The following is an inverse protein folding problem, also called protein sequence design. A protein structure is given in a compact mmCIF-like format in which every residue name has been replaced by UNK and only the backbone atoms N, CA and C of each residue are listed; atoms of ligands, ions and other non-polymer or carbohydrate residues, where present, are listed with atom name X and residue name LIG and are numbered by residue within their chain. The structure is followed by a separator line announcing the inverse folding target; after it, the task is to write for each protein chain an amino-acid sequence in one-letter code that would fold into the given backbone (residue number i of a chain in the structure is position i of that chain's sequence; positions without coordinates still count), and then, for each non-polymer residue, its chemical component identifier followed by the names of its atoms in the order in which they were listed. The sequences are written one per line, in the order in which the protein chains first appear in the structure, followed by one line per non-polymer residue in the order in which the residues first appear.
data_IF_505537164997
#
_entry.id   IF_505537164997
#
_cell.length_a   1.000
_cell.length_b   1.000
_cell.length_c   1.000
_cell.angle_alpha   90.00
_cell.angle_beta   90.00
_cell.angle_gamma   90.00
#
_symmetry.space_group_name_H-M   'P 1'
#
loop_
_entity.id
_entity.type
_entity.pdbx_description
1 polymer ?
#
# COMPACT_ATOMS: atom_id res chain seq x y z
N UNK A 1 0.35 -5.90 -40.35
CA UNK A 1 1.16 -5.72 -39.27
C UNK A 1 0.05 -4.50 -38.45
N UNK A 2 -1.19 -5.00 -37.85
CA UNK A 2 -1.58 -3.74 -37.22
C UNK A 2 -0.62 -2.75 -35.78
N UNK A 3 -0.82 -1.64 -36.61
CA UNK A 3 0.02 -0.59 -34.90
C UNK A 3 -0.75 -1.01 -33.61
N UNK A 4 0.12 -1.86 -32.97
CA UNK A 4 -0.19 -1.80 -31.38
C UNK A 4 -0.13 -0.57 -31.05
N UNK A 5 -1.47 0.50 -30.40
CA UNK A 5 -1.80 1.14 -30.17
C UNK A 5 -1.09 1.70 -28.89
N UNK A 6 0.02 2.31 -28.78
CA UNK A 6 0.72 1.85 -27.02
C UNK A 6 -0.62 2.17 -26.15
N UNK A 7 -0.63 1.35 -25.03
CA UNK A 7 -1.36 1.29 -23.76
C UNK A 7 -1.27 2.63 -22.77
N UNK A 8 -2.68 3.34 -22.91
CA UNK A 8 -2.26 5.06 -22.39
C UNK A 8 -1.39 5.27 -21.10
N UNK A 9 -1.47 3.96 -19.97
CA UNK A 9 -1.11 4.38 -18.90
C UNK A 9 0.35 3.33 -18.43
N UNK A 10 0.80 3.63 -17.93
CA UNK A 10 2.75 2.96 -17.61
C UNK A 10 2.06 2.05 -16.89
N UNK A 11 1.23 2.66 -15.45
CA UNK A 11 1.24 1.34 -14.25
C UNK A 11 -0.91 0.79 -14.36
N UNK A 12 -0.38 -0.90 -14.64
CA UNK A 12 -1.61 -1.44 -14.58
C UNK A 12 -2.03 -2.65 -13.92
N UNK A 13 -1.81 -2.00 -12.41
CA UNK A 13 -1.56 -3.21 -11.11
C UNK A 13 -2.75 -3.89 -10.56
N UNK A 14 -2.05 -5.01 -10.00
CA UNK A 14 -2.85 -5.71 -9.00
C UNK A 14 -2.44 -5.57 -7.88
N UNK A 15 -2.56 -5.21 -6.61
CA UNK A 15 -2.60 -5.35 -5.45
C UNK A 15 -3.11 -6.71 -4.98
N UNK A 16 -2.03 -7.30 -3.95
CA UNK A 16 -2.27 -8.43 -3.24
C UNK A 16 -1.88 -8.56 -2.13
N UNK A 17 -3.05 -8.56 -0.98
CA UNK A 17 -2.87 -8.79 0.70
C UNK A 17 -2.34 -10.18 0.77
N UNK A 18 -1.24 -10.57 0.57
CA UNK A 18 -0.61 -11.25 1.00
C UNK A 18 -0.25 -11.63 2.77
N UNK A 19 -0.41 -10.25 3.45
CA UNK A 19 0.27 -10.06 4.74
C UNK A 19 -0.70 -11.00 5.87
N UNK A 20 -2.41 -10.52 5.58
CA UNK A 20 -3.35 -10.93 6.38
C UNK A 20 -3.71 -12.33 6.06
N UNK A 21 -3.94 -12.75 4.64
CA UNK A 21 -3.99 -13.80 3.80
C UNK A 21 -2.74 -14.58 3.16
N UNK A 22 -2.47 -16.20 3.43
CA UNK A 22 -1.76 -16.67 2.81
C UNK A 22 -2.14 -17.38 1.18
N UNK A 23 -1.54 -16.43 0.50
CA UNK A 23 -1.48 -17.18 -1.11
C UNK A 23 -0.40 -18.37 -1.21
N UNK A 24 0.03 -19.48 -1.73
CA UNK A 24 0.75 -19.89 -2.49
C UNK A 24 1.88 -19.57 -3.64
N UNK A 25 3.27 -19.61 -3.35
CA UNK A 25 4.12 -19.35 -4.90
C UNK A 25 3.15 -19.89 -6.13
N UNK A 26 2.39 -20.77 -6.32
CA UNK A 26 1.71 -21.57 -7.16
C UNK A 26 0.76 -20.78 -7.64
N UNK A 27 -0.36 -20.13 -6.56
CA UNK A 27 -1.65 -19.29 -7.02
C UNK A 27 -1.03 -18.15 -7.18
N UNK A 28 0.00 -17.31 -6.66
CA UNK A 28 0.67 -15.58 -6.92
C UNK A 28 1.62 -16.32 -8.89
N UNK A 29 1.83 -17.39 -8.78
CA UNK A 29 2.59 -17.71 -10.43
C UNK A 29 1.32 -17.40 -11.66
N UNK A 30 -0.07 -18.23 -10.86
CA UNK A 30 -0.92 -17.95 -12.16
C UNK A 30 -1.83 -16.93 -12.45
N UNK A 31 -1.42 -15.79 -10.59
CA UNK A 31 -1.94 -14.42 -11.08
C UNK A 31 -0.88 -13.96 -12.33
N UNK A 32 0.35 -13.71 -11.72
CA UNK A 32 1.37 -13.24 -13.04
C UNK A 32 0.90 -13.69 -14.27
N UNK A 33 0.72 -14.88 -15.02
CA UNK A 33 0.42 -15.40 -15.84
C UNK A 33 -0.57 -14.94 -16.66
N UNK A 34 -1.73 -15.01 -15.62
CA UNK A 34 -2.94 -14.12 -16.34
C UNK A 34 -2.90 -12.70 -16.45
N UNK A 35 -1.82 -11.61 -15.16
CA UNK A 35 -2.12 -10.63 -15.27
C UNK A 35 -1.30 -10.12 -17.07
N UNK A 36 -0.18 -10.94 -17.17
CA UNK A 36 0.53 -10.71 -18.33
C UNK A 36 -0.49 -11.03 -19.26
N UNK A 37 -1.16 -11.97 -19.58
CA UNK A 37 -2.00 -12.14 -21.15
C UNK A 37 -3.28 -11.01 -20.58
N UNK A 38 -3.05 -10.69 -19.86
CA UNK A 38 -4.16 -9.31 -19.44
C UNK A 38 -3.78 -8.45 -19.85
N UNK A 39 -2.03 -7.78 -20.48
CA UNK A 39 -1.30 -7.02 -20.28
C UNK A 39 -1.25 -5.83 -19.41
N UNK A 40 -1.38 -6.46 -18.06
CA UNK A 40 -1.11 -5.93 -16.46
C UNK A 40 0.12 -6.16 -16.37
N UNK A 41 1.05 -5.46 -15.54
CA UNK A 41 2.52 -5.00 -15.58
C UNK A 41 3.14 -4.73 -14.38
N UNK A 42 1.70 -4.79 -13.34
CA UNK A 42 2.55 -4.26 -12.02
C UNK A 42 1.70 -5.75 -11.20
N UNK A 43 2.67 -6.50 -10.29
CA UNK A 43 2.07 -6.48 -8.93
C UNK A 43 2.43 -6.19 -7.77
N UNK A 44 1.44 -5.36 -6.77
CA UNK A 44 2.39 -4.78 -5.61
C UNK A 44 1.49 -5.99 -4.98
N UNK A 45 2.98 -6.87 -4.05
CA UNK A 45 2.83 -7.92 -2.91
C UNK A 45 3.07 -7.21 -2.02
N UNK A 46 1.83 -7.42 -1.45
CA UNK A 46 1.76 -6.77 0.44
C UNK A 46 2.09 -7.85 0.82
N UNK A 47 3.36 -8.41 1.54
CA UNK A 47 3.88 -8.88 2.96
C UNK A 47 3.76 -8.97 4.05
N UNK A 48 3.22 -7.75 4.63
CA UNK A 48 3.32 -7.86 6.43
C UNK A 48 1.96 -6.83 6.49
N UNK A 49 1.12 -7.38 7.31
CA UNK A 49 -0.18 -6.90 8.16
C UNK A 49 -0.32 -7.02 9.47
N UNK A 50 -1.38 -6.41 10.17
CA UNK A 50 -1.15 -6.71 11.76
C UNK A 50 -1.38 -8.49 12.03
N UNK A 51 -2.01 -9.34 11.06
CA UNK A 51 -2.03 -10.73 11.24
C UNK A 51 -1.06 -11.56 10.98
N UNK A 52 -0.09 -10.93 9.96
CA UNK A 52 1.13 -12.08 9.54
C UNK A 52 2.00 -11.33 8.91
N UNK A 53 3.65 -11.89 8.85
CA UNK A 53 4.31 -11.27 8.29
C UNK A 53 5.08 -12.69 7.38
N UNK A 54 4.50 -12.41 6.00
CA UNK A 54 4.51 -14.21 4.79
C UNK A 54 5.38 -13.94 4.75
N UNK A 55 6.59 -13.41 4.55
CA UNK A 55 7.97 -13.91 3.58
C UNK A 55 8.58 -14.49 5.10
N UNK A 56 9.43 -15.51 4.66
CA UNK A 56 11.06 -15.87 4.96
C UNK A 56 11.87 -14.77 5.81
N UNK A 57 11.99 -14.84 6.76
CA UNK A 57 12.92 -13.77 7.76
C UNK A 57 14.46 -14.59 8.16
N UNK A 58 15.60 -14.15 7.72
CA UNK A 58 16.74 -15.34 8.17
C UNK A 58 16.90 -14.50 9.50
N UNK A 59 17.14 -12.70 9.37
CA UNK A 59 17.57 -11.76 10.45
C UNK A 59 16.72 -11.69 11.35
N UNK A 60 14.75 -11.79 11.14
CA UNK A 60 13.94 -12.19 12.09
C UNK A 60 13.34 -13.25 11.96
N UNK A 61 13.69 -14.51 12.51
CA UNK A 61 12.97 -15.74 11.83
C UNK A 61 11.84 -15.82 12.95
N UNK A 62 11.53 -15.12 13.85
CA UNK A 62 10.84 -15.33 14.92
C UNK A 62 9.27 -14.37 14.54
N UNK A 63 9.22 -13.37 13.64
CA UNK A 63 8.04 -12.57 13.24
C UNK A 63 7.43 -13.70 11.86
N UNK A 64 8.26 -14.73 11.50
CA UNK A 64 7.93 -15.49 10.60
C UNK A 64 6.75 -16.13 10.80
N UNK A 65 5.19 -15.65 9.91
CA UNK A 65 4.21 -16.50 10.54
C UNK A 65 4.07 -18.23 9.41
N UNK A 66 3.60 -18.92 10.32
CA UNK A 66 3.79 -20.46 10.14
C UNK A 66 3.24 -21.04 8.94
N UNK A 67 2.70 -20.07 7.77
CA UNK A 67 2.31 -20.09 6.64
C UNK A 67 2.99 -18.79 6.03
N UNK A 68 3.98 -18.79 5.28
CA UNK A 68 4.69 -17.74 4.80
C UNK A 68 5.26 -18.62 3.02
N UNK A 69 5.89 -17.31 2.15
CA UNK A 69 6.55 -17.59 1.14
C UNK A 69 8.09 -18.05 1.46
N UNK A 70 8.83 -18.90 0.85
CA UNK A 70 9.90 -19.36 1.20
C UNK A 70 11.02 -18.26 0.18
N UNK A 71 11.88 -17.98 0.73
CA UNK A 71 13.16 -17.43 0.00
C UNK A 71 13.46 -18.03 -1.62
N UNK A 72 13.05 -19.52 -1.73
CA UNK A 72 13.07 -20.20 -2.84
C UNK A 72 11.87 -19.58 -3.62
N UNK A 73 10.23 -19.76 -2.75
CA UNK A 73 9.16 -19.49 -3.65
C UNK A 73 9.59 -17.89 -4.20
N UNK A 74 10.12 -17.44 -3.49
CA UNK A 74 10.06 -15.70 -3.81
C UNK A 74 11.19 -15.59 -5.25
N UNK A 75 12.31 -16.25 -5.03
CA UNK A 75 13.02 -15.87 -6.27
C UNK A 75 12.30 -17.00 -7.39
N UNK A 76 11.31 -17.82 -7.15
CA UNK A 76 10.96 -18.03 -8.50
C UNK A 76 9.63 -17.18 -8.65
N UNK A 77 9.61 -16.42 -8.22
CA UNK A 77 8.33 -15.53 -8.73
C UNK A 77 9.25 -14.47 -9.07
N UNK A 78 9.68 -13.99 -8.51
CA UNK A 78 11.11 -12.69 -9.56
C UNK A 78 11.18 -13.12 -10.96
N UNK A 79 11.53 -14.55 -10.95
CA UNK A 79 12.05 -15.06 -12.24
C UNK A 79 11.02 -15.34 -13.29
N UNK A 80 9.77 -15.84 -13.20
CA UNK A 80 8.88 -15.67 -13.28
C UNK A 80 7.72 -14.38 -14.01
N UNK A 81 8.11 -13.75 -13.46
CA UNK A 81 7.51 -12.06 -13.24
C UNK A 81 8.31 -11.31 -14.28
N UNK A 82 9.36 -11.64 -14.43
CA UNK A 82 10.53 -11.10 -15.45
C UNK A 82 10.48 -11.71 -16.68
N UNK A 83 10.24 -12.92 -16.80
CA UNK A 83 9.88 -13.79 -17.62
C UNK A 83 8.46 -13.39 -18.49
N UNK A 84 7.56 -13.47 -17.24
CA UNK A 84 6.19 -12.59 -18.28
C UNK A 84 6.10 -11.36 -18.40
N UNK A 85 7.29 -9.91 -18.19
CA UNK A 85 7.30 -9.04 -18.22
C UNK A 85 6.33 -7.92 -17.32
N UNK A 86 6.05 -8.70 -16.02
CA UNK A 86 5.15 -8.42 -14.75
C UNK A 86 6.21 -7.75 -13.66
N UNK A 87 6.27 -6.64 -13.49
CA UNK A 87 6.75 -5.92 -12.17
C UNK A 87 6.57 -6.36 -11.32
N UNK A 88 7.29 -7.17 -10.17
CA UNK A 88 6.91 -7.36 -8.99
C UNK A 88 7.40 -5.76 -8.14
N UNK A 89 5.96 -5.56 -6.92
CA UNK A 89 6.35 -4.24 -6.52
C UNK A 89 6.63 -4.83 -4.77
N UNK A 90 7.49 -4.91 -4.49
CA UNK A 90 7.43 -5.58 -2.82
C UNK A 90 6.52 -4.25 -1.74
N UNK A 91 5.83 -4.75 -1.03
CA UNK A 91 4.99 -3.39 -0.20
C UNK A 91 5.00 -4.05 1.28
N UNK A 92 5.09 -3.04 2.21
CA UNK A 92 5.87 -3.57 3.75
C UNK A 92 5.54 -2.17 4.46
N UNK A 93 4.80 -2.30 4.97
CA UNK A 93 4.05 -1.05 5.70
C UNK A 93 4.57 -0.52 6.79
N UNK A 94 4.53 0.43 6.45
CA UNK A 94 5.44 1.40 8.07
C UNK A 94 4.73 2.94 8.27
N UNK A 95 4.89 3.16 9.37
CA UNK A 95 5.24 2.11 10.90
C UNK A 95 3.73 1.52 11.19
N UNK A 96 2.72 1.71 10.67
CA UNK A 96 1.16 1.29 10.72
C UNK A 96 1.49 -0.39 10.09
N UNK A 97 1.01 -0.83 10.92
CA UNK A 97 0.02 -2.67 9.98
C UNK A 97 1.15 -3.24 10.42
N UNK A 98 2.08 -3.25 11.58
CA UNK A 98 2.85 -3.91 11.83
C UNK A 98 2.71 -4.61 13.18
N UNK A 99 1.47 -4.74 13.87
CA UNK A 99 0.80 -5.86 14.39
C UNK A 99 1.38 -7.11 14.48
N UNK A 100 1.63 -7.76 13.76
CA UNK A 100 2.27 -9.36 13.27
C UNK A 100 4.29 -9.28 13.91
N UNK A 101 4.80 -8.18 13.64
CA UNK A 101 6.09 -8.33 14.09
C UNK A 101 5.93 -7.49 15.17
N UNK A 102 5.46 -6.91 15.35
CA UNK A 102 5.85 -6.06 16.92
C UNK A 102 4.61 -6.85 17.84
N UNK A 103 4.18 -8.08 17.61
CA UNK A 103 4.16 -8.99 18.70
C UNK A 103 5.17 -9.70 19.43
N UNK A 104 5.99 -9.76 18.57
CA UNK A 104 7.25 -9.96 19.14
C UNK A 104 8.42 -9.39 19.47
N UNK A 105 8.06 -7.66 19.63
CA UNK A 105 8.74 -6.71 19.93
C UNK A 105 7.74 -5.63 20.96
N UNK A 106 7.56 -5.97 21.77
CA UNK A 106 6.41 -5.27 22.38
C UNK A 106 6.67 -3.96 23.19
N UNK A 107 8.25 -3.72 23.11
CA UNK A 107 9.26 -2.65 23.47
C UNK A 107 9.40 -1.65 22.59
N UNK A 108 8.85 -1.94 21.36
CA UNK A 108 8.78 -1.37 20.08
C UNK A 108 7.51 -0.79 19.20
N UNK A 109 6.21 -0.75 20.47
CA UNK A 109 5.38 -0.30 19.87
C UNK A 109 5.60 1.28 20.76
N UNK A 110 4.69 1.77 19.97
CA UNK A 110 4.32 2.83 19.96
C UNK A 110 3.34 3.10 21.15
N UNK A 111 2.56 2.28 21.57
CA UNK A 111 1.73 2.30 23.06
C UNK A 111 1.42 0.85 23.45
N UNK A 112 0.66 0.41 24.64
CA UNK A 112 0.21 -0.69 24.56
C UNK A 112 -1.38 -0.83 24.64
N UNK A 113 -2.02 0.39 23.87
CA UNK A 113 -3.14 0.34 22.99
C UNK A 113 -3.65 -0.65 22.18
N UNK A 114 -5.17 -0.82 21.81
CA UNK A 114 -4.96 -1.63 20.81
C UNK A 114 -4.37 -1.12 19.13
N UNK A 115 -4.55 0.26 19.14
CA UNK A 115 -4.05 1.34 18.08
C UNK A 115 -2.53 1.78 18.25
N UNK A 116 -1.67 1.45 18.89
CA UNK A 116 -0.36 1.86 19.60
C UNK A 116 0.09 0.21 19.12
N UNK A 117 0.12 -0.69 19.91
CA UNK A 117 0.46 -1.85 19.50
C UNK A 117 0.73 -2.36 18.01
N UNK A 118 -0.24 -1.46 17.16
CA UNK A 118 0.37 -2.13 15.57
C UNK A 118 1.11 -0.74 15.09
N UNK A 119 1.57 0.02 15.71
CA UNK A 119 2.15 1.36 15.59
C UNK A 119 3.98 0.73 15.89
N UNK A 120 4.59 1.26 14.91
CA UNK A 120 6.30 1.36 15.29
C UNK A 120 6.53 2.36 16.32
N UNK A 121 7.02 2.71 17.39
CA UNK A 121 7.27 3.45 17.63
C UNK A 121 8.83 4.06 17.32
N UNK A 122 8.53 5.28 16.24
CA UNK A 122 9.81 5.68 15.20
C UNK A 122 10.60 6.80 16.07
N UNK A 123 10.44 7.14 17.39
CA UNK A 123 11.15 7.93 18.57
C UNK A 123 12.23 7.38 18.63
N UNK A 124 12.43 5.54 18.64
CA UNK A 124 13.26 5.01 19.56
C UNK A 124 13.94 4.46 17.97
N UNK A 125 15.36 4.49 17.96
CA UNK A 125 16.59 3.79 17.09
C UNK A 125 16.22 2.58 16.59
N UNK A 126 16.20 2.04 17.74
CA UNK A 126 15.94 0.54 17.85
C UNK A 126 14.53 -0.52 16.78
N UNK A 127 13.88 0.80 17.09
CA UNK A 127 11.95 0.26 16.07
C UNK A 127 12.66 0.66 14.68
N UNK A 128 13.59 1.67 14.44
CA UNK A 128 13.62 2.38 13.19
C UNK A 128 14.27 1.37 12.41
N UNK A 129 15.85 0.58 13.41
CA UNK A 129 16.58 -0.34 12.63
C UNK A 129 15.68 -1.37 12.27
N UNK A 130 14.85 -2.04 13.46
CA UNK A 130 13.76 -3.23 12.83
C UNK A 130 13.38 -3.26 11.59
N UNK A 131 12.09 -1.89 11.45
CA UNK A 131 11.80 -1.64 10.13
C UNK A 131 12.69 -1.62 8.87
N UNK A 132 14.10 -1.32 9.20
CA UNK A 132 15.21 -1.09 7.37
C UNK A 132 15.52 -2.32 7.55
N UNK A 133 15.92 -3.50 8.40
CA UNK A 133 16.46 -4.19 8.36
C UNK A 133 15.09 -5.45 7.64
N UNK A 134 13.78 -5.07 7.98
CA UNK A 134 13.37 -6.32 7.30
C UNK A 134 12.89 -5.39 5.99
N UNK A 135 13.09 -4.39 5.73
CA UNK A 135 12.81 -3.23 4.36
C UNK A 135 14.26 -3.71 3.36
N UNK A 136 15.27 -3.92 3.87
CA UNK A 136 16.58 -4.71 3.31
C UNK A 136 16.79 -5.91 2.90
N UNK A 137 16.22 -6.74 3.78
CA UNK A 137 16.48 -8.37 3.46
C UNK A 137 14.85 -8.64 2.77
N UNK A 138 13.91 -8.32 2.48
CA UNK A 138 12.76 -8.08 1.61
C UNK A 138 12.94 -7.13 0.21
N UNK A 139 14.11 -6.58 0.34
CA UNK A 139 14.22 -5.73 -0.66
C UNK A 139 15.60 -6.93 -1.56
N UNK A 140 16.43 -7.63 -0.76
CA UNK A 140 17.54 -8.49 -1.05
C UNK A 140 16.56 -9.89 -1.68
N UNK A 141 15.59 -10.49 -1.29
CA UNK A 141 14.53 -11.59 -2.04
C UNK A 141 13.78 -11.03 -3.00
N UNK A 142 13.27 -9.61 -2.57
CA UNK A 142 12.36 -9.71 -4.30
C UNK A 142 12.85 -7.91 -4.63
N UNK A 143 14.11 -8.37 -5.36
CA UNK A 143 14.43 -7.02 -5.97
C UNK A 143 14.05 -6.13 -6.87
N UNK A 144 13.77 -5.01 -6.95
CA UNK A 144 13.08 -3.82 -8.11
C UNK A 144 12.97 -3.06 -8.06
N UNK A 145 12.69 -1.97 -8.90
CA UNK A 145 13.06 -0.62 -8.88
C UNK A 145 11.95 0.08 -8.22
N UNK A 146 10.88 -0.18 -8.02
CA UNK A 146 9.63 0.09 -7.01
C UNK A 146 9.24 -0.53 -5.79
N UNK A 147 9.11 0.20 -4.40
CA UNK A 147 8.75 -0.13 -3.29
C UNK A 147 7.60 0.53 -2.97
N UNK A 148 6.32 -0.13 -2.46
CA UNK A 148 5.28 0.60 -1.85
C UNK A 148 6.14 0.41 0.04
N UNK A 149 6.16 1.99 1.03
CA UNK A 149 5.99 1.87 2.19
C UNK A 149 5.07 1.46 2.59
N UNK A 150 3.94 1.46 2.39
CA UNK A 150 2.56 1.70 3.01
C UNK A 150 1.91 3.28 3.52
N UNK A 151 2.31 3.44 4.67
CA UNK A 151 1.99 4.88 5.42
C UNK A 151 0.72 4.87 5.65
N UNK A 152 -0.82 4.33 5.67
CA UNK A 152 -1.88 4.09 5.34
C UNK A 152 -2.09 4.05 6.93
N UNK A 153 -3.33 4.47 7.48
CA UNK A 153 -4.28 4.43 8.91
C UNK A 153 -3.23 4.09 9.90
N UNK A 154 -2.08 4.95 10.02
CA UNK A 154 -1.18 4.98 10.60
C UNK A 154 -1.02 5.41 12.71
N UNK A 155 -2.71 5.53 12.25
CA UNK A 155 -3.43 6.99 13.16
C UNK A 155 -4.58 6.71 13.22
N UNK A 156 -5.46 5.96 14.35
CA UNK A 156 -6.93 6.32 14.42
C UNK A 156 -7.54 7.56 13.99
N UNK A 157 -8.37 8.23 13.28
CA UNK A 157 -8.66 9.19 13.28
C UNK A 157 -9.93 10.11 13.72
N UNK A 158 -10.89 8.31 14.24
CA UNK A 158 -11.83 8.40 14.36
C UNK A 158 -12.16 9.04 16.06
N UNK A 159 -10.66 9.04 16.85
CA UNK A 159 -10.40 8.91 18.27
C UNK A 159 -10.33 10.76 18.33
N UNK A 160 -11.20 11.28 19.25
CA UNK A 160 -11.37 12.74 19.75
C UNK A 160 -9.51 13.03 20.41
N UNK A 161 -9.41 11.94 21.19
CA UNK A 161 -8.40 12.59 21.63
C UNK A 161 -6.62 12.81 20.61
N UNK A 162 -6.53 13.92 20.65
CA UNK A 162 -5.25 14.49 20.29
C UNK A 162 -4.09 13.48 20.06
N UNK A 163 -3.21 13.40 19.20
CA UNK A 163 -2.52 12.58 19.09
C UNK A 163 -1.20 12.98 19.84
N UNK A 164 -0.58 14.00 20.05
CA UNK A 164 0.03 14.01 21.39
C UNK A 164 0.03 13.55 22.76
N UNK A 165 -1.55 13.52 23.12
CA UNK A 165 -2.37 12.91 24.31
C UNK A 165 -1.80 11.24 24.37
N UNK A 166 -2.07 10.52 22.62
CA UNK A 166 -2.33 9.41 22.55
C UNK A 166 -0.79 8.54 22.72
N UNK A 167 0.24 9.79 22.08
CA UNK A 167 1.34 8.98 21.83
C UNK A 167 2.62 10.43 21.87
N UNK A 168 2.35 10.71 23.68
CA UNK A 168 3.32 11.87 23.76
C UNK A 168 4.72 11.92 23.31
N UNK A 169 5.25 10.64 23.46
CA UNK A 169 6.77 10.27 22.75
C UNK A 169 6.75 10.57 21.20
N UNK A 170 5.94 10.47 20.36
CA UNK A 170 6.30 10.28 18.95
C UNK A 170 5.96 11.74 19.12
N UNK A 171 5.03 13.00 19.52
CA UNK A 171 5.13 14.25 19.73
C UNK A 171 6.25 14.77 20.01
N UNK A 172 7.03 14.49 21.08
CA UNK A 172 8.30 14.91 21.61
C UNK A 172 9.55 14.56 20.41
N UNK A 173 9.34 13.76 19.32
CA UNK A 173 9.97 13.50 18.31
C UNK A 173 10.20 14.07 17.52
N UNK A 174 8.25 14.56 17.17
CA UNK A 174 8.60 15.24 16.26
C UNK A 174 8.39 16.61 16.57
N UNK A 175 9.03 17.06 17.72
CA UNK A 175 9.35 18.68 18.12
C UNK A 175 10.79 18.21 17.49
N UNK A 176 11.61 17.03 18.18
CA UNK A 176 12.86 17.55 18.25
C UNK A 176 13.64 17.37 16.45
N UNK A 177 12.47 16.63 15.83
CA UNK A 177 12.94 16.32 14.07
C UNK A 177 12.22 17.39 13.11
N UNK A 178 11.80 18.39 13.64
CA UNK A 178 10.75 19.10 12.83
C UNK A 178 10.70 20.31 13.46
N UNK A 179 10.85 20.62 14.31
CA UNK A 179 11.14 22.34 15.72
C UNK A 179 9.71 22.52 16.24
N UNK A 180 9.97 23.22 17.22
CA UNK A 180 9.41 23.39 17.50
C UNK A 180 7.75 23.69 17.90
N UNK A 181 6.53 23.09 18.59
CA UNK A 181 5.39 23.63 18.07
C UNK A 181 5.07 22.35 17.10
N UNK A 182 5.50 21.35 16.31
CA UNK A 182 5.86 20.54 15.20
C UNK A 182 4.70 19.66 16.06
N UNK A 183 3.60 19.21 14.92
CA UNK A 183 2.38 17.83 15.16
C UNK A 183 3.40 16.55 14.80
N UNK A 184 2.26 15.77 15.79
CA UNK A 184 3.10 14.12 15.46
C UNK A 184 3.01 13.77 13.75
N UNK A 185 1.85 14.28 13.24
CA UNK A 185 1.95 13.51 11.80
C UNK A 185 3.49 14.55 11.21
N UNK A 186 3.82 15.79 11.67
CA UNK A 186 5.10 15.94 11.04
C UNK A 186 6.12 15.06 11.32
N UNK A 187 6.51 14.37 12.22
CA UNK A 187 7.45 13.42 12.78
C UNK A 187 7.04 12.40 11.66
N UNK A 188 5.95 11.58 12.16
CA UNK A 188 5.64 10.53 11.10
C UNK A 188 6.02 10.74 9.88
N UNK A 189 5.70 12.23 9.01
CA UNK A 189 5.87 12.49 7.33
C UNK A 189 7.27 12.56 7.64
N UNK A 190 8.26 12.77 8.34
CA UNK A 190 9.35 13.34 8.69
C UNK A 190 10.33 11.33 8.51
N UNK A 191 9.92 10.76 9.05
CA UNK A 191 10.12 9.38 9.29
C UNK A 191 9.74 8.58 8.22
N UNK A 192 8.75 8.94 7.19
CA UNK A 192 8.17 8.42 5.82
C UNK A 192 9.77 8.81 5.47
N UNK A 193 10.09 10.02 4.95
CA UNK A 193 11.15 10.81 4.18
C UNK A 193 12.21 10.17 4.40
N UNK A 194 12.41 9.43 5.76
CA UNK A 194 13.84 8.69 6.32
C UNK A 194 13.88 7.23 5.22
N UNK A 195 12.71 6.49 5.54
CA UNK A 195 11.93 5.76 4.64
C UNK A 195 12.63 5.49 3.42
N UNK A 196 12.08 6.39 3.03
CA UNK A 196 12.05 7.03 1.49
C UNK A 196 13.99 6.91 0.92
N UNK A 197 14.62 7.90 1.88
CA UNK A 197 16.08 8.00 1.62
C UNK A 197 16.84 6.80 1.62
N UNK A 198 16.47 6.00 2.81
CA UNK A 198 16.94 4.46 2.82
C UNK A 198 16.47 3.74 1.73
N UNK A 199 15.00 3.39 1.19
CA UNK A 199 15.29 3.07 -0.09
C UNK A 199 16.03 3.68 -1.78
N UNK A 200 15.80 4.54 -1.92
CA UNK A 200 16.47 5.38 -2.82
C UNK A 200 18.13 5.05 -2.15
N UNK A 201 18.72 5.09 -1.48
CA UNK A 201 20.25 4.29 -1.29
C UNK A 201 19.97 2.79 -1.41
N UNK A 202 18.94 2.26 -1.63
CA UNK A 202 19.16 0.68 -2.07
C UNK A 202 18.76 0.69 -3.82
N UNK A 203 18.86 1.96 -4.34
CA UNK A 203 18.73 1.88 -5.95
C UNK A 203 17.02 2.17 -6.26
N UNK A 204 16.18 2.13 -5.32
CA UNK A 204 14.87 2.45 -5.70
C UNK A 204 14.41 3.21 -6.05
N UNK A 205 14.27 3.53 -7.17
CA UNK A 205 13.57 4.93 -7.90
C UNK A 205 12.10 5.00 -8.24
N UNK A 206 11.70 4.01 -7.73
CA UNK A 206 9.87 4.75 -8.23
C UNK A 206 9.11 3.87 -6.50
N UNK A 207 9.32 4.99 -5.64
CA UNK A 207 8.82 4.61 -4.05
C UNK A 207 7.54 5.44 -3.74
N UNK A 208 6.78 4.42 -3.13
CA UNK A 208 5.49 4.69 -3.36
C UNK A 208 4.66 4.85 -1.75
N UNK A 209 3.95 5.75 -1.52
CA UNK A 209 3.22 5.85 0.10
C UNK A 209 1.36 5.57 -0.56
N UNK A 210 0.70 5.67 0.79
CA UNK A 210 -1.20 5.61 0.33
C UNK A 210 -0.93 7.17 0.92
N UNK A 211 -2.38 7.52 0.67
CA UNK A 211 -2.10 9.22 0.36
C UNK A 211 -2.89 10.05 1.73
N UNK A 212 -3.64 9.24 2.88
CA UNK A 212 -4.78 9.56 3.86
C UNK A 212 -3.99 10.25 5.04
N UNK A 213 -2.56 9.67 5.54
CA UNK A 213 -1.68 10.16 6.46
C UNK A 213 -0.93 11.82 5.91
N UNK A 214 -1.11 11.91 4.44
CA UNK A 214 -0.09 12.66 4.15
C UNK A 214 -1.26 14.52 4.11
N UNK A 215 -0.22 15.39 4.42
CA UNK A 215 -0.93 16.65 3.85
C UNK A 215 -1.84 16.86 5.25
N UNK A 216 -2.67 16.64 5.85
CA UNK A 216 -3.26 16.45 7.04
C UNK A 216 -3.14 18.17 7.67
N UNK A 217 -4.21 19.14 7.51
CA UNK A 217 -4.85 20.34 8.34
C UNK A 217 -4.16 20.03 9.87
N UNK A 218 -3.29 21.32 9.57
CA UNK A 218 -2.27 21.92 10.85
C UNK A 218 -0.67 21.12 10.54
N UNK A 219 -0.67 19.85 9.46
CA UNK A 219 0.85 19.85 9.15
C UNK A 219 1.72 20.45 8.63
N UNK A 220 3.28 20.47 8.63
CA UNK A 220 4.00 21.72 8.03
C UNK A 220 5.06 20.78 7.12
N UNK A 221 5.37 19.50 7.16
CA UNK A 221 5.94 18.62 6.51
C UNK A 221 5.57 18.22 5.23
N UNK A 222 6.22 17.63 4.28
CA UNK A 222 6.03 16.75 2.54
C UNK A 222 6.51 16.06 2.60
N UNK A 223 6.19 15.27 1.93
CA UNK A 223 7.68 14.26 0.90
C UNK A 223 8.08 14.47 0.35
N UNK A 224 8.97 13.55 -0.08
CA UNK A 224 9.64 14.31 -1.72
C UNK A 224 8.71 14.25 -3.02
N UNK A 225 8.93 15.08 -3.90
CA UNK A 225 7.47 15.28 -4.89
C UNK A 225 7.52 13.80 -5.94
N UNK A 226 9.23 13.62 -5.83
CA UNK A 226 9.68 12.11 -6.13
C UNK A 226 8.76 10.65 -6.15
N UNK A 227 7.74 10.96 -4.95
CA UNK A 227 7.28 9.47 -4.31
C UNK A 227 5.93 9.58 -5.21
N UNK A 228 5.61 8.35 -5.71
CA UNK A 228 4.01 8.25 -6.34
C UNK A 228 3.12 8.14 -5.39
N UNK A 229 2.62 8.75 -5.38
CA UNK A 229 1.26 8.64 -4.20
C UNK A 229 0.06 7.45 -4.77
N UNK A 230 -0.04 5.95 -3.58
CA UNK A 230 -1.50 5.19 -3.75
C UNK A 230 -2.65 6.34 -3.50
N UNK A 231 -3.53 6.52 -4.33
CA UNK A 231 -5.07 7.25 -4.18
C UNK A 231 -5.88 6.07 -3.72
N UNK A 232 -6.00 5.90 -2.36
CA UNK A 232 -7.17 5.01 -2.52
C UNK A 232 -8.44 5.26 -1.60
N UNK A 233 -8.60 6.30 -0.31
CA UNK A 233 -9.48 6.69 -0.11
C UNK A 233 -9.93 7.96 0.19
N UNK A 234 -10.89 8.89 0.28
CA UNK A 234 -10.90 10.27 0.72
C UNK A 234 -12.57 10.58 1.51
N UNK A 235 -12.77 9.32 2.67
CA UNK A 235 -13.66 8.90 3.30
C UNK A 235 -13.75 9.53 4.50
N UNK A 236 -12.54 10.12 5.26
CA UNK A 236 -12.18 11.29 6.25
C UNK A 236 -12.48 12.92 6.29
N UNK A 237 -12.75 13.72 6.31
CA UNK A 237 -12.41 14.92 6.15
C UNK A 237 -10.91 15.50 6.41
N UNK A 238 -10.14 14.96 7.21
CA UNK A 238 -8.54 15.00 7.21
C UNK A 238 -7.20 14.70 6.40
N UNK A 239 -8.57 13.51 5.34
CA UNK A 239 -7.32 12.94 3.96
C UNK A 239 -7.18 14.36 2.85
N UNK A 240 -5.92 14.29 3.17
CA UNK A 240 -5.55 14.94 1.44
C UNK A 240 -6.79 14.99 -0.19
N UNK A 241 -6.86 15.82 0.00
CA UNK A 241 -7.61 15.80 -1.72
C UNK A 241 -6.84 15.85 -2.84
N UNK A 242 -7.08 14.93 -3.76
CA UNK A 242 -6.79 14.56 -4.97
C UNK A 242 -5.56 15.90 -5.10
N UNK A 243 -6.70 16.83 -5.40
CA UNK A 243 -5.86 18.29 -5.58
C UNK A 243 -4.84 18.90 -4.85
N UNK A 244 -4.74 18.75 -3.09
CA UNK A 244 -4.09 19.10 -2.16
C UNK A 244 -2.86 18.05 -2.89
N UNK A 245 -3.00 16.96 -3.26
CA UNK A 245 -1.53 15.48 -2.99
C UNK A 245 -0.88 16.09 -4.60
N UNK A 246 -1.78 16.55 -5.59
CA UNK A 246 -0.99 17.21 -6.95
C UNK A 246 -0.38 18.39 -6.77
N UNK A 247 -0.68 19.44 -5.92
CA UNK A 247 -0.30 21.45 -6.12
C UNK A 247 0.70 20.36 -5.02
N UNK A 248 1.16 19.23 -4.12
CA UNK A 248 2.15 19.10 -3.75
C UNK A 248 3.21 18.82 -4.83
N UNK A 249 2.39 18.34 -5.84
CA UNK A 249 4.05 17.52 -7.47
C UNK A 249 3.90 16.30 -7.43
N UNK A 250 3.17 15.56 -6.66
CA UNK A 250 3.40 13.63 -6.76
C UNK A 250 2.95 13.34 -7.97
N UNK A 251 3.15 12.48 -9.09
CA UNK A 251 2.37 12.19 -9.62
C UNK A 251 1.89 10.71 -8.95
N UNK A 252 0.03 9.89 -9.15
CA UNK A 252 -0.81 9.33 -8.69
C UNK A 252 -0.86 7.80 -9.74
N UNK A 253 -1.10 7.01 -8.45
CA UNK A 253 -1.31 5.94 -9.09
C UNK A 253 -3.23 5.46 -8.62
N UNK A 254 -4.29 5.74 -8.98
CA UNK A 254 -5.55 5.53 -8.77
C UNK A 254 -5.99 4.10 -7.81
N UNK A 255 -6.39 3.80 -7.21
CA UNK A 255 -6.71 2.77 -6.42
C UNK A 255 -8.23 2.76 -6.31
N UNK A 256 -8.84 3.70 -6.08
CA UNK A 256 -10.19 3.69 -5.76
C UNK A 256 -11.07 2.09 -4.99
N UNK A 257 -11.20 2.83 -3.86
CA UNK A 257 -11.45 2.08 -3.05
C UNK A 257 -12.87 1.62 -2.98
N UNK A 258 -13.68 2.57 -3.68
CA UNK A 258 -15.21 2.09 -3.98
C UNK A 258 -15.54 1.28 -4.84
N UNK A 259 -14.32 1.47 -6.24
CA UNK A 259 -14.33 0.62 -7.46
C UNK A 259 -13.90 0.02 -7.47
N UNK A 260 -12.59 -0.38 -7.47
CA UNK A 260 -11.42 -0.70 -7.62
C UNK A 260 -10.79 -2.14 -6.47
N UNK A 261 -11.74 -1.99 -5.22
CA UNK A 261 -11.45 -2.82 -3.98
C UNK A 261 -11.98 -4.08 -4.01
N UNK A 262 -11.54 -5.57 -4.21
CA UNK A 262 -11.81 -6.61 -3.76
C UNK A 262 -11.93 -6.94 -2.28
N UNK A 263 -12.63 -6.38 -1.48
CA UNK A 263 -12.07 -6.78 -0.11
C UNK A 263 -13.00 -7.77 0.82
N UNK A 264 -11.86 -9.05 1.36
CA UNK A 264 -12.71 -10.23 1.88
C UNK A 264 -13.17 -9.92 3.21
N UNK A 265 -14.61 -8.97 2.77
CA UNK A 265 -15.61 -8.22 4.23
C UNK A 265 -16.55 -9.10 4.04
N UNK A 266 -17.24 -8.84 5.44
CA UNK A 266 -18.88 -9.91 5.33
C UNK A 266 -19.32 -8.78 5.27
N UNK A 267 -21.24 -9.36 4.98
CA UNK A 267 -22.10 -8.24 5.08
C UNK A 267 -22.23 -7.20 6.19
N UNK A 268 -22.44 -6.01 5.71
CA UNK A 268 -22.64 -4.79 6.35
C UNK A 268 -20.99 -3.75 6.76
N UNK A 269 -20.28 -4.39 6.42
CA UNK A 269 -19.11 -3.98 6.19
C UNK A 269 -19.04 -3.00 4.92
N UNK A 270 -18.18 -1.59 5.20
CA UNK A 270 -18.27 -0.89 4.04
C UNK A 270 -17.91 -1.43 2.50
N UNK A 271 -17.01 -2.22 2.66
CA UNK A 271 -16.34 -2.73 1.08
C UNK A 271 -16.90 -4.14 1.19
N UNK A 272 -17.97 -4.23 1.22
CA UNK A 272 -18.49 -5.74 1.21
C UNK A 272 -19.72 -5.88 -0.58
N UNK A 273 -19.63 -4.52 -0.59
CA UNK A 273 -20.01 -4.94 -2.04
C UNK A 273 -18.33 -4.55 -3.01
N UNK A 274 -18.21 -6.17 -3.95
CA UNK A 274 -16.58 -5.73 -4.11
C UNK A 274 -16.83 -5.82 -6.39
N UNK A 275 -15.62 -5.02 -6.42
CA UNK A 275 -15.82 -5.14 -8.29
C UNK A 275 -16.40 -6.25 -8.93
N UNK A 276 -16.97 -6.19 -9.60
CA UNK A 276 -17.48 -6.65 -11.16
C UNK A 276 -17.31 -6.07 -12.42
N UNK A 277 -17.01 -6.96 -13.37
CA UNK A 277 -17.39 -6.81 -14.84
C UNK A 277 -18.55 -5.83 -14.89
N UNK A 278 -19.79 -5.89 -14.35
CA UNK A 278 -21.25 -4.82 -14.46
C UNK A 278 -20.69 -3.50 -13.67
N UNK A 279 -20.02 -3.27 -12.65
CA UNK A 279 -19.67 -2.21 -11.71
C UNK A 279 -18.67 -1.38 -12.18
N UNK A 280 -17.62 -2.40 -13.59
CA UNK A 280 -16.27 -1.32 -13.71
C UNK A 280 -16.86 -0.55 -15.24
N UNK A 281 -18.07 -1.40 -15.70
CA UNK A 281 -18.78 -1.18 -17.38
C UNK A 281 -18.71 0.60 -17.63
N UNK A 282 -19.06 1.28 -15.99
CA UNK A 282 -18.92 2.81 -16.44
C UNK A 282 -17.50 3.91 -15.29
N UNK A 283 -16.41 3.00 -15.21
CA UNK A 283 -15.18 3.00 -14.29
C UNK A 283 -14.18 3.65 -15.55
N UNK A 284 -13.55 4.29 -15.16
CA UNK A 284 -12.31 4.73 -16.22
C UNK A 284 -11.05 5.40 -15.24
N UNK A 285 -9.85 5.55 -15.36
CA UNK A 285 -8.91 5.91 -14.60
C UNK A 285 -8.48 7.06 -13.83
N UNK A 286 -9.23 7.91 -14.60
CA UNK A 286 -9.55 9.11 -13.67
C UNK A 286 -10.94 9.44 -12.84
N UNK A 287 -11.15 8.82 -12.58
CA UNK A 287 -12.79 8.24 -11.59
C UNK A 287 -11.87 8.08 -10.01
N UNK A 288 -11.63 9.00 -9.10
CA UNK A 288 -11.32 8.71 -7.88
C UNK A 288 -12.05 8.82 -7.17
N UNK A 289 -11.91 8.45 -5.49
CA UNK A 289 -12.79 8.51 -4.52
C UNK A 289 -13.65 10.35 -4.61
N UNK A 290 -14.47 10.22 -4.09
CA UNK A 290 -15.71 11.65 -3.64
C UNK A 290 -14.99 11.45 -2.51
N UNK A 291 -15.23 13.41 -1.51
CA UNK A 291 -15.02 13.85 -0.68
C UNK A 291 -15.68 13.50 -0.10
N UNK A 292 -15.84 13.32 1.39
CA UNK A 292 -16.96 12.97 2.43
C UNK A 292 -18.11 13.85 2.51
N UNK A 293 -17.95 14.82 1.40
CA UNK A 293 -19.46 15.72 1.78
C UNK A 293 -19.95 15.48 -0.01
N UNK A 294 -19.54 14.22 -0.70
CA UNK A 294 -19.96 14.05 -1.89
C UNK A 294 -19.47 14.63 -3.18
N UNK A 295 -18.29 15.38 -2.77
CA UNK A 295 -17.75 16.41 -4.10
C UNK A 295 -16.85 14.92 -4.56
N UNK A 296 -16.74 15.32 -6.55
CA UNK A 296 -15.94 14.37 -7.14
C UNK A 296 -14.92 14.90 -7.23
N UNK A 297 -14.20 14.03 -7.74
CA UNK A 297 -12.49 14.48 -7.90
C UNK A 297 -12.15 14.22 -9.44
N UNK A 298 -12.86 13.92 -10.53
CA UNK A 298 -12.75 13.38 -11.50
C UNK A 298 -12.03 14.83 -12.34
N UNK A 299 -10.58 14.51 -12.60
CA UNK A 299 -10.01 15.10 -13.39
C UNK A 299 -10.45 15.29 -14.92
N UNK A 300 -11.13 16.63 -15.51
CA UNK A 300 -11.05 16.74 -16.72
C UNK A 300 -9.84 17.31 -17.65
N UNK A 301 -9.81 16.75 -19.16
CA UNK A 301 -8.63 16.72 -19.99
C UNK A 301 -7.53 15.73 -19.83
N UNK A 302 -6.20 16.48 -20.00
CA UNK A 302 -5.27 15.87 -20.12
C UNK A 302 -4.41 15.75 -18.94
N UNK A 303 -3.96 14.32 -18.37
CA UNK A 303 -3.37 13.91 -16.87
C UNK A 303 -2.13 13.18 -16.52
N UNK A 304 -1.13 14.26 -17.27
CA UNK A 304 0.05 13.57 -17.34
C UNK A 304 0.91 12.68 -15.80
N UNK A 305 0.19 13.30 -15.21
CA UNK A 305 0.40 12.69 -13.88
C UNK A 305 -0.07 11.76 -13.18
N UNK A 306 -1.27 11.27 -13.95
CA UNK A 306 -1.62 10.11 -13.47
C UNK A 306 -1.12 8.67 -14.28
N UNK A 307 0.08 8.19 -13.48
CA UNK A 307 0.01 6.94 -13.80
C UNK A 307 -0.49 6.08 -14.27
N UNK A 308 -1.24 5.73 -14.00
CA UNK A 308 -2.65 4.89 -14.06
C UNK A 308 -3.02 4.36 -12.58
N UNK A 309 -3.72 2.93 -12.68
CA UNK A 309 -4.57 2.46 -11.81
C UNK A 309 -3.88 0.96 -11.00
N UNK A 310 -4.60 0.46 -10.00
CA UNK A 310 -4.24 -0.71 -9.28
C UNK A 310 -5.37 -1.06 -8.63
N UNK A 311 -6.40 -2.33 -9.23
CA UNK A 311 -7.13 -3.39 -8.59
C UNK A 311 -6.37 -4.11 -7.13
N UNK A 312 -7.03 -3.79 -5.94
CA UNK A 312 -6.36 -3.84 -4.99
C UNK A 312 -7.45 -5.59 -4.34
N UNK A 313 -6.52 -6.73 -3.89
CA UNK A 313 -7.72 -7.13 -3.48
C UNK A 313 -6.96 -7.14 -1.85
N UNK A 314 -7.90 -7.29 -0.92
CA UNK A 314 -7.62 -6.77 0.76
C UNK A 314 -8.26 -7.89 1.42
N UNK A 315 -7.64 -8.40 2.51
CA UNK A 315 -8.13 -9.47 2.77
C UNK A 315 -8.36 -9.14 4.72
N UNK A 316 -9.28 -8.04 4.98
CA UNK A 316 -9.32 -8.13 6.43
C UNK A 316 -10.33 -9.63 6.95
N UNK A 317 -11.18 -9.80 6.48
CA UNK A 317 -11.37 -11.17 6.83
C UNK A 317 -10.87 -12.27 5.97
N UNK A 318 -9.50 -12.76 6.51
CA UNK A 318 -8.59 -13.63 5.75
C UNK A 318 -9.55 -15.46 5.42
N UNK A 319 -10.58 -15.17 6.49
CA UNK A 319 -11.09 -16.45 6.64
C UNK A 319 -12.17 -16.60 5.78
N UNK A 320 -12.51 -15.84 5.38
CA UNK A 320 -14.22 -15.41 4.37
C UNK A 320 -13.95 -16.43 3.22
N UNK A 321 -13.05 -16.03 2.36
CA UNK A 321 -12.82 -16.70 1.08
C UNK A 321 -11.61 -17.89 1.13
N UNK A 322 -11.69 -18.87 0.19
CA UNK A 322 -10.47 -19.84 0.02
C UNK A 322 -9.60 -18.83 -1.21
N UNK A 323 -8.32 -19.25 -1.29
CA UNK A 323 -7.70 -18.70 -2.22
C UNK A 323 -8.68 -19.02 -3.39
N UNK A 324 -8.69 -20.03 -3.91
CA UNK A 324 -9.53 -20.47 -5.08
C UNK A 324 -10.94 -19.55 -5.31
N UNK A 325 -11.70 -19.22 -4.37
CA UNK A 325 -12.92 -18.11 -4.20
C UNK A 325 -12.40 -17.03 -4.16
N UNK A 326 -12.01 -16.25 -3.73
CA UNK A 326 -10.73 -15.44 -4.04
C UNK A 326 -10.63 -15.15 -5.79
N UNK A 327 -10.14 -15.92 -6.20
CA UNK A 327 -9.72 -15.90 -8.08
C UNK A 327 -11.43 -16.06 -8.97
N UNK A 328 -12.03 -16.64 -8.59
CA UNK A 328 -13.50 -16.79 -9.12
C UNK A 328 -14.02 -16.06 -9.05
N UNK A 329 -14.08 -14.47 -7.95
CA UNK A 329 -14.84 -13.57 -8.13
C UNK A 329 -13.72 -12.44 -8.46
N UNK A 330 -12.46 -12.39 -8.65
CA UNK A 330 -11.15 -11.16 -8.81
C UNK A 330 -11.22 -11.51 -10.06
N UNK A 331 -11.22 -12.71 -10.62
CA UNK A 331 -10.93 -12.82 -12.43
C UNK A 331 -11.60 -12.11 -13.39
N UNK A 332 -13.03 -12.18 -13.36
CA UNK A 332 -13.68 -11.00 -14.29
C UNK A 332 -13.73 -9.91 -14.30
N UNK A 333 -13.57 -9.34 -12.62
CA UNK A 333 -13.33 -8.13 -12.39
C UNK A 333 -11.84 -7.51 -13.49
N UNK A 334 -11.01 -8.10 -13.37
CA UNK A 334 -9.67 -8.15 -13.57
C UNK A 334 -9.55 -8.08 -14.97
N UNK A 335 -10.58 -8.80 -15.60
CA UNK A 335 -10.30 -8.79 -17.03
C UNK A 335 -10.98 -7.25 -17.78
N UNK A 336 -12.30 -7.13 -16.99
CA UNK A 336 -13.01 -5.76 -17.60
C UNK A 336 -11.88 -4.96 -17.00
N UNK A 337 -11.23 -4.95 -15.84
CA UNK A 337 -10.03 -3.79 -15.60
C UNK A 337 -9.38 -3.60 -16.47
N UNK A 338 -8.73 -4.84 -16.96
CA UNK A 338 -7.94 -4.92 -18.19
C UNK A 338 -8.04 -3.94 -19.30
N UNK A 339 -9.20 -3.85 -19.61
CA UNK A 339 -9.48 -3.55 -21.18
C UNK A 339 -9.97 -2.62 -20.92
N UNK A 340 -10.03 -2.09 -19.69
CA UNK A 340 -10.40 -0.08 -19.92
C UNK A 340 -9.13 0.23 -19.44
N UNK A 341 -8.15 -0.35 -18.84
CA UNK A 341 -6.82 0.21 -19.02
C UNK A 341 -6.16 0.46 -20.21
N UNK A 342 -6.51 -0.65 -21.50
CA UNK A 342 -6.42 -0.78 -22.75
C UNK A 342 -6.59 0.39 -23.53
N UNK A 343 -7.46 0.95 -23.47
CA UNK A 343 -8.24 1.49 -23.97
C UNK A 343 -9.64 1.52 -25.36
#
# INVERSE_FOLDING_TARGET
MSAVTPCAYEVRAVHLDAGRKYFSASWIHRLLERMAALDLNELQLHVSDNEGYRVASAAHPEVVSPEHLSRKDLAGLVEAAGELGVRLVPALDVPGHLGAVLAHHPRLRASQTQEGSRLLDYSRPEAVALALELIDELHEMVPSTAWCLGGDEAFDVTQEAPLAERFPQLAAEAERRCGPGAHVLDGYVHFLGEVVSHLESLGITDVRAWNDALYQPGTRQGLSAQVTVGYWTDWHPSYPSLERVLAAGHRVINYSDRDLYYVLAGPGHPYAARPTAQSLAGWNPRRFPARPDGTRQDPQGDTPWLRGASMAVWCDDPGLETPEQVWQGLEPAMEAFARIMQG
#
